data_IF_627315396555
#
_entry.id   IF_627315396555
#
_cell.length_a   1.000
_cell.length_b   1.000
_cell.length_c   1.000
_cell.angle_alpha   90.00
_cell.angle_beta   90.00
_cell.angle_gamma   90.00
#
_symmetry.space_group_name_H-M   'P 1'
#
loop_
_entity.id
_entity.type
_entity.pdbx_description
1 polymer ?
#
# COMPACT_ATOMS: atom_id res chain seq x y z
N UNK A 1 -4.62 -20.97 5.76
CA UNK A 1 -4.19 -21.15 6.53
C UNK A 1 -3.76 -20.08 7.44
N UNK A 2 -3.54 -19.91 8.80
CA UNK A 2 -2.76 -18.89 9.53
C UNK A 2 -1.06 -19.40 9.91
N UNK A 3 -0.61 -18.45 9.11
CA UNK A 3 1.19 -19.06 8.98
C UNK A 3 1.40 -18.15 11.03
N UNK A 4 2.11 -18.68 12.08
CA UNK A 4 2.11 -17.67 13.15
C UNK A 4 3.53 -17.55 12.99
N UNK A 5 3.43 -16.51 13.55
CA UNK A 5 4.97 -15.97 13.68
C UNK A 5 6.04 -16.60 15.16
N UNK A 6 7.11 -17.39 15.00
CA UNK A 6 7.69 -18.34 15.59
C UNK A 6 8.38 -17.13 16.60
N UNK A 7 9.19 -17.98 18.09
CA UNK A 7 9.60 -17.34 18.67
C UNK A 7 10.85 -16.96 18.51
N UNK A 8 11.57 -17.80 17.22
CA UNK A 8 12.69 -17.12 16.78
C UNK A 8 13.28 -16.24 15.57
N UNK A 9 11.98 -16.02 15.20
CA UNK A 9 11.15 -15.24 14.41
C UNK A 9 10.94 -13.42 14.95
N UNK A 10 10.47 -13.30 16.43
CA UNK A 10 10.49 -12.07 17.45
C UNK A 10 12.09 -11.96 17.20
N UNK A 11 12.81 -13.09 18.23
CA UNK A 11 13.64 -12.98 18.55
C UNK A 11 14.82 -12.06 17.10
N UNK A 12 14.81 -12.40 16.21
CA UNK A 12 15.54 -12.38 15.35
C UNK A 12 14.95 -10.54 15.06
N UNK A 13 13.62 -10.55 15.11
CA UNK A 13 13.21 -8.98 14.84
C UNK A 13 13.79 -8.37 16.03
N UNK A 14 14.04 -8.60 17.17
CA UNK A 14 14.24 -7.78 18.00
C UNK A 14 16.28 -7.58 18.15
N UNK A 15 16.96 -8.44 17.74
CA UNK A 15 18.16 -8.46 17.33
C UNK A 15 18.60 -7.43 16.23
N UNK A 16 17.97 -7.55 15.15
CA UNK A 16 17.98 -6.79 14.36
C UNK A 16 17.66 -4.97 14.50
N UNK A 17 16.37 -4.95 15.07
CA UNK A 17 16.03 -3.50 15.21
C UNK A 17 16.03 -3.41 16.63
N UNK A 18 16.46 -3.70 17.74
CA UNK A 18 16.50 -3.50 18.88
C UNK A 18 17.45 -2.32 19.09
N UNK A 19 18.43 -2.19 18.93
CA UNK A 19 19.85 -0.80 19.30
C UNK A 19 20.45 -2.12 19.49
N UNK A 20 21.46 -1.39 20.70
CA UNK A 20 23.17 -1.81 21.11
C UNK A 20 22.49 -2.61 22.35
N UNK A 21 21.26 -2.43 23.13
CA UNK A 21 20.95 -3.24 23.89
C UNK A 21 19.91 -4.74 23.43
N UNK A 22 19.68 -5.14 22.19
CA UNK A 22 18.92 -6.15 21.79
C UNK A 22 19.75 -7.25 22.80
N UNK A 23 18.78 -7.72 22.68
CA UNK A 23 18.71 -9.36 23.25
C UNK A 23 17.19 -9.75 24.32
N UNK A 24 17.21 -10.65 24.30
CA UNK A 24 16.12 -11.61 25.01
C UNK A 24 17.03 -11.69 26.82
N UNK A 25 15.84 -11.21 27.73
CA UNK A 25 15.94 -10.76 28.81
C UNK A 25 15.13 -11.72 29.72
N UNK A 26 14.13 -12.37 29.19
CA UNK A 26 12.63 -13.65 29.35
C UNK A 26 12.26 -13.90 28.33
N UNK A 27 12.97 -15.29 28.33
CA UNK A 27 12.51 -16.41 26.78
C UNK A 27 11.36 -16.89 27.07
N UNK A 28 10.59 -16.65 28.40
CA UNK A 28 9.53 -17.70 28.85
C UNK A 28 8.46 -16.48 28.77
N UNK A 29 8.66 -15.33 29.14
CA UNK A 29 7.85 -14.38 28.58
C UNK A 29 7.43 -13.94 26.84
N UNK A 30 8.50 -13.92 25.80
CA UNK A 30 8.51 -13.87 24.82
C UNK A 30 7.70 -15.44 24.25
N UNK A 31 7.62 -16.33 24.89
CA UNK A 31 7.08 -17.61 24.53
C UNK A 31 5.76 -17.50 24.86
N UNK A 32 5.26 -16.89 26.24
CA UNK A 32 3.56 -16.57 26.78
C UNK A 32 3.35 -15.62 25.75
N UNK A 33 3.80 -14.96 25.26
CA UNK A 33 3.25 -13.41 24.28
C UNK A 33 2.66 -14.31 22.44
N UNK A 34 3.80 -15.09 22.23
CA UNK A 34 3.67 -15.68 20.91
C UNK A 34 2.49 -17.24 21.13
N UNK A 35 2.49 -17.51 22.36
CA UNK A 35 1.49 -18.81 22.53
C UNK A 35 0.13 -18.04 23.01
N UNK A 36 -0.09 -16.80 23.67
CA UNK A 36 -1.42 -15.99 23.59
C UNK A 36 -2.19 -15.51 22.04
N UNK A 37 -0.99 -15.18 21.27
CA UNK A 37 -1.80 -15.00 20.07
C UNK A 37 -1.98 -15.65 19.17
N UNK A 38 -1.68 -17.41 19.32
CA UNK A 38 -1.55 -18.16 18.40
C UNK A 38 -2.57 -19.30 19.07
N UNK A 39 -2.47 -19.57 20.08
CA UNK A 39 -2.99 -20.76 20.95
C UNK A 39 -4.66 -20.23 21.16
N UNK A 40 -5.36 -21.82 20.95
CA UNK A 40 -6.48 -21.47 21.92
C UNK A 40 -6.95 -22.33 23.17
N UNK A 41 -7.88 -22.49 23.71
CA UNK A 41 -8.20 -23.43 24.73
C UNK A 41 -9.35 -24.00 24.64
N UNK A 42 -9.61 -25.23 24.76
CA UNK A 42 -11.18 -26.32 24.51
C UNK A 42 -11.67 -25.92 22.92
N UNK A 43 -10.79 -25.78 21.65
CA UNK A 43 -11.42 -25.18 20.73
C UNK A 43 -11.62 -24.44 20.93
N UNK A 44 -11.27 -23.06 21.58
CA UNK A 44 -11.56 -21.77 21.38
C UNK A 44 -10.68 -20.93 21.05
N UNK A 45 -10.33 -20.24 19.82
CA UNK A 45 -9.36 -19.35 19.62
C UNK A 45 -10.13 -18.03 20.00
N UNK A 46 -9.54 -17.26 20.83
CA UNK A 46 -9.49 -16.12 21.72
C UNK A 46 -9.08 -15.11 20.78
N UNK A 47 -8.54 -15.06 19.50
CA UNK A 47 -8.35 -13.90 18.22
C UNK A 47 -8.25 -14.52 17.20
N UNK A 48 -9.96 -14.87 16.59
CA UNK A 48 -10.52 -15.32 15.54
C UNK A 48 -9.81 -14.52 14.18
N UNK A 49 -9.76 -13.72 14.25
CA UNK A 49 -8.94 -13.33 13.15
C UNK A 49 -7.55 -12.52 13.01
N UNK A 50 -6.63 -12.69 11.86
CA UNK A 50 -5.45 -12.37 11.76
C UNK A 50 -5.55 -10.88 12.39
N UNK A 51 -6.23 -9.72 12.38
CA UNK A 51 -5.65 -8.50 12.76
C UNK A 51 -5.68 -8.46 14.41
N UNK A 52 -6.72 -9.55 15.18
CA UNK A 52 -7.11 -9.93 16.18
C UNK A 52 -5.15 -10.53 17.21
N UNK A 53 -4.54 -11.40 16.02
CA UNK A 53 -3.95 -12.49 16.32
C UNK A 53 -2.67 -10.83 16.75
N UNK A 54 -2.24 -9.98 14.98
CA UNK A 54 -1.57 -9.27 15.37
C UNK A 54 -1.65 -8.35 16.81
N UNK A 55 -2.88 -7.78 17.01
CA UNK A 55 -3.20 -7.08 18.26
C UNK A 55 -2.73 -7.97 19.74
N UNK A 56 -3.06 -9.12 19.76
CA UNK A 56 -2.44 -9.72 20.73
C UNK A 56 -1.08 -10.25 20.89
N UNK A 57 -0.52 -10.11 19.88
CA UNK A 57 0.78 -9.60 19.52
C UNK A 57 1.72 -8.77 20.51
N UNK A 58 1.32 -7.93 19.61
CA UNK A 58 2.07 -6.69 19.61
C UNK A 58 1.57 -5.93 20.82
N UNK A 59 0.38 -6.30 21.83
CA UNK A 59 -0.02 -6.12 23.17
C UNK A 59 0.64 -6.72 23.82
N UNK A 60 0.99 -8.32 24.10
CA UNK A 60 1.74 -9.00 24.56
C UNK A 60 3.54 -8.02 24.65
N UNK A 61 3.93 -8.26 23.61
CA UNK A 61 5.54 -7.55 24.01
C UNK A 61 5.69 -6.16 24.09
N UNK A 62 4.48 -4.88 23.70
CA UNK A 62 4.94 -3.60 23.97
C UNK A 62 4.41 -3.59 25.15
N UNK A 63 3.90 -4.03 26.23
CA UNK A 63 3.33 -3.54 27.82
C UNK A 63 4.29 -4.21 28.52
N UNK A 64 5.17 -5.44 28.41
CA UNK A 64 6.16 -5.91 28.55
C UNK A 64 7.44 -5.67 28.53
N UNK A 65 8.39 -6.23 29.10
CA UNK A 65 10.11 -6.41 29.08
C UNK A 65 10.51 -7.52 29.09
N UNK A 66 10.39 -8.18 28.02
CA UNK A 66 10.68 -9.05 27.84
C UNK A 66 12.36 -9.19 27.27
N UNK A 67 12.50 -8.17 26.56
CA UNK A 67 14.11 -7.56 25.98
C UNK A 67 14.27 -7.19 26.88
N UNK A 68 15.65 -7.12 26.97
CA UNK A 68 16.81 -5.79 27.46
C UNK A 68 16.86 -3.85 26.67
N UNK A 69 16.54 -4.38 25.45
CA UNK A 69 15.76 -2.79 24.80
C UNK A 69 15.40 -2.93 23.45
N UNK A 70 14.48 -2.24 23.09
CA UNK A 70 13.78 -2.45 21.87
C UNK A 70 12.24 -3.05 22.22
N UNK A 71 11.83 -3.55 22.99
CA UNK A 71 10.44 -3.61 23.16
C UNK A 71 9.23 -3.82 22.41
N UNK A 72 8.63 -2.13 22.24
CA UNK A 72 8.25 -1.56 21.56
C UNK A 72 8.18 -1.57 20.16
N UNK A 73 9.89 -1.44 19.77
CA UNK A 73 9.64 -1.79 18.29
C UNK A 73 9.80 -3.05 18.19
N UNK A 74 10.34 -3.92 18.51
CA UNK A 74 10.23 -5.61 18.15
C UNK A 74 8.38 -5.82 18.19
N UNK A 75 7.70 -5.17 19.30
CA UNK A 75 6.76 -5.90 18.94
C UNK A 75 5.66 -4.89 18.27
N UNK A 76 6.04 -3.99 17.72
CA UNK A 76 5.37 -3.38 16.34
C UNK A 76 5.96 -4.09 15.44
N UNK A 77 6.54 -4.23 14.97
CA UNK A 77 7.73 -4.98 13.91
C UNK A 77 7.08 -6.40 13.65
N UNK A 78 6.99 -7.28 14.80
CA UNK A 78 6.42 -8.49 15.14
C UNK A 78 5.07 -9.01 14.34
N UNK A 79 4.10 -7.73 14.77
CA UNK A 79 2.89 -7.42 14.53
C UNK A 79 2.85 -7.45 13.20
N UNK A 80 3.32 -6.70 12.56
CA UNK A 80 3.28 -5.88 11.21
C UNK A 80 4.07 -7.18 10.28
N UNK A 81 4.36 -7.74 10.97
CA UNK A 81 5.58 -9.06 9.76
C UNK A 81 4.74 -10.24 10.05
N UNK A 82 4.06 -10.47 11.23
CA UNK A 82 3.03 -11.64 11.02
C UNK A 82 1.82 -11.08 10.43
N UNK A 83 1.14 -9.85 10.16
CA UNK A 83 0.50 -9.42 9.26
C UNK A 83 0.94 -10.06 7.59
N UNK A 84 2.10 -9.46 7.29
CA UNK A 84 2.66 -9.72 5.72
C UNK A 84 2.64 -10.95 5.52
N UNK A 85 3.29 -11.88 6.68
CA UNK A 85 3.29 -13.72 6.41
C UNK A 85 2.44 -14.11 6.00
N UNK A 86 0.91 -13.67 6.44
CA UNK A 86 -0.59 -13.79 6.42
C UNK A 86 -1.14 -13.23 5.17
N UNK A 87 -0.75 -12.44 3.96
CA UNK A 87 -1.11 -11.71 3.34
C UNK A 87 -1.46 -10.62 3.62
N UNK A 88 -1.21 -10.07 4.95
CA UNK A 88 -1.71 -8.39 4.89
C UNK A 88 -1.15 -7.51 5.62
N UNK A 89 -0.82 -7.38 3.95
CA UNK A 89 -0.03 -5.71 3.57
C UNK A 89 -0.66 -4.42 4.25
N UNK A 90 -0.04 -3.94 4.59
CA UNK A 90 -0.29 -2.19 5.75
C UNK A 90 -0.59 -1.30 4.42
N UNK A 91 -1.58 -0.14 4.63
CA UNK A 91 -1.11 1.33 4.19
C UNK A 91 0.28 1.83 4.73
N UNK A 92 0.73 2.76 4.31
CA UNK A 92 1.87 3.62 4.57
C UNK A 92 1.50 4.32 6.31
N UNK A 93 2.19 3.99 7.02
CA UNK A 93 2.38 4.33 8.38
C UNK A 93 3.40 5.31 8.42
N UNK A 94 2.96 7.00 8.66
CA UNK A 94 4.25 7.58 8.92
C UNK A 94 4.82 7.19 10.51
N UNK A 95 6.02 7.52 10.52
CA UNK A 95 6.88 6.92 11.28
C UNK A 95 6.21 7.48 12.85
N UNK A 96 5.96 8.74 12.94
CA UNK A 96 5.43 9.43 14.11
C UNK A 96 3.93 8.92 14.61
N UNK A 97 3.15 8.36 13.30
CA UNK A 97 2.13 7.50 13.95
C UNK A 97 1.94 6.54 14.60
N UNK A 98 2.75 5.20 13.66
CA UNK A 98 3.66 4.11 14.54
C UNK A 98 4.03 4.39 16.15
N UNK A 99 4.90 5.26 16.16
CA UNK A 99 5.50 5.71 17.55
C UNK A 99 4.24 6.26 18.77
N UNK A 100 3.62 6.96 17.92
CA UNK A 100 2.86 7.46 19.14
C UNK A 100 1.65 6.70 19.48
N UNK A 101 0.97 5.50 18.11
CA UNK A 101 0.19 4.49 18.55
C UNK A 101 0.98 3.40 19.57
N UNK A 102 2.10 2.62 18.94
CA UNK A 102 3.18 1.98 19.57
C UNK A 102 3.08 1.95 21.22
N UNK A 103 3.02 3.33 21.84
CA UNK A 103 3.39 4.08 23.15
C UNK A 103 2.35 4.22 23.98
N UNK A 104 1.07 4.12 22.91
CA UNK A 104 -0.18 4.47 23.97
C UNK A 104 -0.77 2.98 24.06
N UNK A 105 -0.12 1.70 23.27
CA UNK A 105 -0.49 0.55 23.65
C UNK A 105 0.32 0.03 24.08
N UNK A 106 1.56 0.19 24.28
CA UNK A 106 2.50 -0.02 25.70
C UNK A 106 2.06 0.80 26.84
N UNK A 107 1.22 2.12 27.24
CA UNK A 107 1.03 2.59 28.22
C UNK A 107 -0.71 2.08 28.61
N UNK A 108 -1.16 0.75 28.13
CA UNK A 108 -2.48 0.41 28.17
C UNK A 108 -3.11 1.25 27.92
N UNK A 109 -3.35 2.34 27.56
CA UNK A 109 -4.41 3.32 26.55
C UNK A 109 -5.32 2.88 25.68
N UNK A 110 -4.35 2.17 25.20
CA UNK A 110 -5.16 1.42 23.93
C UNK A 110 -5.28 -0.27 24.17
N UNK A 111 -6.74 -0.68 24.16
CA UNK A 111 -7.36 -2.27 24.30
C UNK A 111 -7.08 -2.58 23.20
N UNK A 112 -6.54 -4.16 23.38
CA UNK A 112 -6.18 -5.18 22.57
C UNK A 112 -7.20 -5.07 21.39
N UNK A 113 -8.62 -5.07 21.22
CA UNK A 113 -9.84 -4.65 20.05
C UNK A 113 -9.46 -3.39 19.39
N UNK A 114 -9.36 -2.71 20.39
CA UNK A 114 -8.97 -1.48 19.23
C UNK A 114 -7.82 -1.43 18.55
N UNK A 115 -6.56 -2.28 18.93
CA UNK A 115 -5.41 -2.51 18.51
C UNK A 115 -5.78 -3.26 16.78
N UNK A 116 -6.42 -4.49 17.18
CA UNK A 116 -7.37 -4.55 15.46
C UNK A 116 -7.97 -4.10 14.96
N UNK A 117 -8.72 -2.66 15.35
CA UNK A 117 -9.43 -1.80 14.68
C UNK A 117 -8.12 -0.98 13.99
N UNK A 118 -7.18 -0.89 14.73
CA UNK A 118 -6.19 -0.27 14.40
C UNK A 118 -5.54 -0.52 12.64
N UNK A 119 -4.97 -1.64 13.16
CA UNK A 119 -4.54 -2.57 11.55
C UNK A 119 -5.30 -2.93 10.84
N UNK A 120 -6.64 -2.74 11.05
CA UNK A 120 -7.41 -3.21 9.77
C UNK A 120 -7.91 -1.89 9.22
N UNK A 121 -7.87 -0.62 10.15
CA UNK A 121 -8.40 0.98 9.09
C UNK A 121 -6.83 0.97 8.54
N UNK A 122 -5.55 0.54 8.76
CA UNK A 122 -4.14 0.61 8.35
C UNK A 122 -4.74 0.27 7.12
N UNK A 123 -4.90 -1.23 7.12
CA UNK A 123 -4.88 -2.21 6.14
C UNK A 123 -6.25 -1.09 5.11
N UNK A 124 -7.19 -1.20 5.53
CA UNK A 124 -8.25 -0.72 5.03
C UNK A 124 -7.77 0.48 4.19
N UNK A 125 -6.91 0.88 4.60
CA UNK A 125 -6.40 2.55 4.07
C UNK A 125 -5.17 2.32 3.05
N UNK A 126 -5.74 0.53 2.84
CA UNK A 126 -4.59 0.37 1.53
C UNK A 126 -4.57 0.85 -0.24
N UNK A 127 -5.69 2.16 0.00
CA UNK A 127 -5.82 3.22 -1.27
C UNK A 127 -4.60 3.73 -1.04
N UNK A 128 -3.49 2.92 -2.11
CA UNK A 128 -2.09 3.85 -2.40
C UNK A 128 -2.71 4.45 -3.49
N UNK A 129 -2.00 5.92 -3.39
CA UNK A 129 -2.11 6.64 -3.85
C UNK A 129 -3.32 7.68 -4.37
N UNK A 130 -3.59 8.34 -5.15
CA UNK A 130 -4.62 9.47 -5.54
C UNK A 130 -6.10 9.08 -5.70
N UNK A 131 -6.60 7.34 -5.22
CA UNK A 131 -7.86 7.39 -5.79
C UNK A 131 -8.68 7.51 -5.11
N UNK A 132 -9.90 7.94 -5.56
CA UNK A 132 -11.45 8.77 -4.89
C UNK A 132 -12.41 7.27 -4.39
N UNK A 133 -12.20 6.31 -5.75
CA UNK A 133 -13.35 4.94 -5.38
C UNK A 133 -12.95 4.34 -4.63
N UNK A 134 -13.80 3.98 -3.88
CA UNK A 134 -13.12 2.67 -2.84
C UNK A 134 -13.24 1.47 -3.33
N UNK A 135 -13.64 1.46 -4.77
CA UNK A 135 -13.59 0.08 -5.26
C UNK A 135 -11.69 -0.01 -5.83
N UNK A 136 -11.17 1.07 -5.99
CA UNK A 136 -10.18 1.06 -6.58
C UNK A 136 -8.88 0.58 -5.29
N UNK A 137 -8.03 -0.39 -4.85
CA UNK A 137 -7.62 -1.23 -3.89
C UNK A 137 -5.65 0.09 -4.28
N UNK A 138 -5.64 0.36 -5.07
CA UNK A 138 -4.38 0.79 -5.50
C UNK A 138 -4.31 1.76 -7.07
N UNK A 139 -3.90 3.04 -6.67
CA UNK A 139 -3.99 3.94 -8.25
C UNK A 139 -2.36 4.37 -8.36
N UNK A 140 -1.44 4.16 -9.20
CA UNK A 140 -0.32 4.85 -9.19
C UNK A 140 0.87 5.24 -10.45
N UNK A 141 1.11 6.11 -10.77
CA UNK A 141 1.92 6.43 -11.97
C UNK A 141 3.37 5.23 -11.11
N UNK A 142 4.24 5.28 -12.93
CA UNK A 142 5.33 4.93 -12.91
C UNK A 142 5.59 5.06 -14.55
N UNK A 143 6.92 5.15 -14.00
CA UNK A 143 7.72 5.66 -15.77
C UNK A 143 7.87 4.09 -16.68
N UNK A 144 7.90 3.62 -15.95
CA UNK A 144 8.14 2.06 -16.88
C UNK A 144 7.69 0.57 -16.40
N UNK A 145 6.56 -0.37 -16.98
CA UNK A 145 6.18 -1.21 -16.94
C UNK A 145 7.50 -2.26 -17.66
N UNK A 146 7.66 -3.28 -17.05
CA UNK A 146 8.07 -4.07 -17.23
C UNK A 146 7.62 -5.79 -17.67
N UNK A 147 7.10 -6.15 -18.70
CA UNK A 147 6.04 -7.66 -18.65
C UNK A 147 6.98 -8.64 -18.32
N UNK A 148 6.69 -9.30 -17.32
CA UNK A 148 7.16 -10.14 -16.53
C UNK A 148 6.51 -12.03 -17.03
N UNK A 149 7.22 -12.95 -17.13
CA UNK A 149 6.35 -13.80 -17.20
C UNK A 149 5.23 -14.60 -16.34
N UNK A 150 5.07 -13.79 -14.57
CA UNK A 150 4.04 -14.19 -13.72
C UNK A 150 3.24 -12.74 -13.49
N UNK A 151 3.91 -11.67 -13.16
CA UNK A 151 4.07 -10.60 -12.61
C UNK A 151 4.27 -8.97 -13.30
N UNK A 152 3.77 -8.30 -13.78
CA UNK A 152 4.66 -6.93 -14.56
C UNK A 152 5.38 -6.55 -13.35
N UNK A 153 6.72 -6.23 -13.64
CA UNK A 153 7.45 -5.49 -12.98
C UNK A 153 7.58 -3.47 -13.17
N UNK A 154 7.53 -3.09 -12.13
CA UNK A 154 6.83 -1.07 -11.97
C UNK A 154 8.16 -0.49 -11.68
N UNK A 155 8.69 0.35 -12.43
CA UNK A 155 10.06 0.99 -12.12
C UNK A 155 9.54 2.60 -11.94
N UNK A 156 10.05 3.23 -10.91
CA UNK A 156 9.72 4.32 -10.56
C UNK A 156 8.49 4.90 -10.26
N UNK A 157 7.99 3.91 -9.27
CA UNK A 157 6.79 4.39 -8.52
C UNK A 157 6.75 5.56 -7.51
N UNK A 158 5.54 5.97 -7.93
CA UNK A 158 5.39 7.27 -6.38
C UNK A 158 6.32 8.63 -6.64
N UNK A 159 6.70 8.21 -8.02
CA UNK A 159 7.69 9.72 -8.46
C UNK A 159 6.88 11.36 -8.48
N UNK A 160 7.64 11.98 -7.84
CA UNK A 160 7.48 13.38 -8.72
C UNK A 160 8.55 13.13 -10.07
N UNK A 161 7.85 13.14 -11.19
CA UNK A 161 8.74 12.85 -11.99
C UNK A 161 9.34 14.50 -12.55
N UNK A 162 10.86 14.55 -11.79
CA UNK A 162 11.46 15.33 -12.91
C UNK A 162 12.18 14.94 -13.81
N UNK A 163 10.91 15.47 -14.66
CA UNK A 163 11.57 15.57 -16.37
C UNK A 163 12.51 16.28 -16.28
N UNK A 164 13.94 15.78 -16.65
CA UNK A 164 14.89 16.74 -17.06
C UNK A 164 14.54 16.66 -18.91
N UNK A 165 14.26 17.76 -19.41
CA UNK A 165 14.46 18.36 -20.51
C UNK A 165 15.50 17.19 -21.33
N UNK A 166 15.37 16.63 -22.67
CA UNK A 166 16.42 16.45 -23.16
C UNK A 166 17.19 17.95 -23.44
N UNK A 167 18.74 17.56 -23.60
CA UNK A 167 19.89 18.53 -23.90
C UNK A 167 19.43 18.86 -25.32
N UNK A 168 19.06 20.38 -25.64
CA UNK A 168 19.16 21.10 -26.86
C UNK A 168 18.16 21.10 -27.47
N UNK A 169 16.73 20.19 -27.32
CA UNK A 169 15.71 19.87 -27.73
C UNK A 169 14.39 21.17 -26.96
N UNK A 170 13.66 22.10 -28.35
CA UNK A 170 12.93 22.75 -27.67
C UNK A 170 11.33 22.32 -27.89
N UNK A 171 10.65 21.99 -26.92
CA UNK A 171 8.88 21.79 -26.65
C UNK A 171 8.53 21.68 -28.04
N UNK A 172 7.38 20.84 -28.38
CA UNK A 172 7.17 19.66 -26.88
C UNK A 172 7.49 18.57 -27.21
N UNK A 173 8.19 17.87 -25.20
CA UNK A 173 8.59 16.93 -25.16
C UNK A 173 7.23 15.92 -24.68
N UNK A 174 7.57 14.26 -25.85
CA UNK A 174 6.74 13.28 -25.41
C UNK A 174 7.30 12.69 -24.02
N UNK A 175 6.66 12.43 -23.40
CA UNK A 175 6.40 11.98 -22.12
C UNK A 175 5.70 10.73 -21.68
N UNK A 176 6.47 9.66 -21.64
CA UNK A 176 5.03 7.95 -21.61
C UNK A 176 5.15 8.50 -19.79
N UNK A 177 4.02 7.77 -19.63
CA UNK A 177 3.91 7.20 -18.20
C UNK A 177 3.05 6.37 -18.31
N UNK A 178 2.79 5.34 -17.24
CA UNK A 178 1.96 4.26 -17.09
C UNK A 178 1.57 4.39 -15.83
N UNK A 179 -0.09 4.21 -16.15
CA UNK A 179 -0.90 4.37 -14.54
C UNK A 179 -1.67 2.91 -14.12
N UNK A 180 -0.81 2.44 -13.33
CA UNK A 180 -1.17 0.81 -12.59
C UNK A 180 -2.19 0.96 -11.71
N UNK A 181 -3.37 0.14 -11.91
CA UNK A 181 -3.89 -0.09 -10.70
C UNK A 181 -4.33 -1.42 -10.42
N UNK A 182 -5.27 -1.38 -9.49
CA UNK A 182 -6.35 -2.76 -8.64
C UNK A 182 -7.74 -2.43 -8.69
N UNK A 183 -8.27 -3.25 -9.10
CA UNK A 183 -9.88 -3.23 -9.10
C UNK A 183 -10.69 -4.10 -8.51
N UNK A 184 -11.48 -3.69 -6.98
CA UNK A 184 -12.34 -4.72 -6.93
C UNK A 184 -13.61 -4.41 -7.58
N UNK A 185 -14.15 -5.30 -8.38
CA UNK A 185 -15.47 -5.80 -8.86
C UNK A 185 -16.65 -5.47 -7.73
N UNK A 186 -17.97 -5.14 -7.92
CA UNK A 186 -19.32 -5.45 -7.51
C UNK A 186 -20.09 -6.50 -8.52
N UNK A 187 -21.04 -7.00 -8.37
CA UNK A 187 -21.83 -7.68 -8.75
C UNK A 187 -22.41 -6.73 -9.90
N UNK A 188 -22.95 -5.27 -9.25
CA UNK A 188 -23.57 -4.41 -10.40
C UNK A 188 -22.54 -3.58 -11.85
N UNK A 189 -21.50 -4.37 -11.58
CA UNK A 189 -20.15 -4.32 -12.85
C UNK A 189 -19.88 -5.52 -13.41
N UNK A 190 -20.71 -6.61 -13.00
CA UNK A 190 -20.92 -7.83 -13.81
C UNK A 190 -21.84 -7.66 -15.50
N UNK A 191 -21.26 -8.25 -16.49
CA UNK A 191 -22.26 -8.40 -17.50
C UNK A 191 -21.75 -7.20 -19.15
N UNK A 192 -20.90 -6.07 -18.79
CA UNK A 192 -20.05 -5.04 -19.97
C UNK A 192 -19.15 -5.14 -19.33
N UNK A 193 -18.34 -4.91 -20.59
CA UNK A 193 -16.77 -4.22 -19.80
C UNK A 193 -16.83 -2.87 -19.39
N UNK A 194 -15.94 -2.34 -19.28
CA UNK A 194 -15.52 -0.72 -18.81
C UNK A 194 -14.61 -0.02 -19.39
N UNK A 195 -14.50 1.21 -19.37
CA UNK A 195 -13.75 2.02 -19.71
C UNK A 195 -12.78 3.04 -18.99
N UNK A 196 -11.64 2.56 -18.87
CA UNK A 196 -10.69 3.28 -18.13
C UNK A 196 -10.17 4.49 -18.93
N UNK A 197 -10.19 5.61 -18.66
CA UNK A 197 -10.04 6.94 -19.77
C UNK A 197 -9.06 7.85 -18.70
N UNK A 198 -8.01 8.02 -19.02
CA UNK A 198 -6.96 9.04 -18.79
C UNK A 198 -6.85 10.48 -19.21
N UNK A 199 -6.70 11.58 -18.37
CA UNK A 199 -6.40 12.72 -19.26
C UNK A 199 -5.17 13.84 -18.11
N UNK A 200 -4.27 14.49 -18.83
CA UNK A 200 -3.40 14.79 -17.99
C UNK A 200 -3.15 16.33 -18.31
N UNK A 201 -3.34 17.03 -17.23
CA UNK A 201 -4.22 18.44 -17.14
C UNK A 201 -3.11 19.06 -16.05
N UNK A 202 -3.23 19.93 -16.04
CA UNK A 202 -2.56 21.07 -15.36
C UNK A 202 -3.24 21.17 -13.76
N UNK A 203 -2.42 20.98 -12.81
CA UNK A 203 -3.30 21.04 -11.48
C UNK A 203 -4.24 21.94 -11.31
N UNK A 204 -3.62 23.21 -11.66
CA UNK A 204 -4.27 25.00 -11.17
C UNK A 204 -5.18 24.63 -12.43
N UNK A 205 -6.48 24.83 -12.47
CA UNK A 205 -7.82 24.91 -12.90
C UNK A 205 -6.98 26.55 -14.47
N UNK A 206 -6.44 27.00 -13.97
CA UNK A 206 -5.91 28.62 -13.98
C UNK A 206 -5.36 28.65 -15.62
N UNK A 207 -4.48 27.76 -15.18
CA UNK A 207 -3.18 27.19 -16.41
C UNK A 207 -4.22 27.15 -17.35
N UNK A 208 -4.00 27.54 -18.63
CA UNK A 208 -4.86 27.35 -19.93
C UNK A 208 -3.65 26.47 -20.64
N UNK A 209 -2.91 26.45 -20.94
CA UNK A 209 -2.13 25.79 -21.55
C UNK A 209 -1.56 24.24 -21.21
N UNK A 210 -2.60 23.36 -21.59
CA UNK A 210 -2.47 21.49 -21.23
C UNK A 210 -1.36 20.88 -22.17
N UNK A 211 -0.79 19.97 -21.78
CA UNK A 211 -0.44 18.98 -22.70
C UNK A 211 -0.55 18.73 -23.81
N UNK A 212 -0.21 18.56 -25.05
CA UNK A 212 -0.72 17.69 -26.65
C UNK A 212 -0.65 16.43 -25.85
N UNK A 213 -2.17 15.97 -26.88
CA UNK A 213 -1.85 14.32 -27.08
C UNK A 213 -2.27 13.72 -25.57
N UNK A 214 -2.77 14.46 -24.32
CA UNK A 214 -2.88 14.22 -23.36
C UNK A 214 -4.16 13.76 -22.67
N UNK A 215 -4.48 12.72 -23.65
CA UNK A 215 -5.65 11.53 -22.99
C UNK A 215 -5.44 10.27 -23.53
N UNK A 216 -5.62 9.35 -22.79
CA UNK A 216 -5.74 7.73 -23.51
C UNK A 216 -7.21 7.01 -23.20
N UNK A 217 -7.52 5.96 -23.79
CA UNK A 217 -8.93 5.61 -23.54
C UNK A 217 -8.18 3.70 -24.05
N UNK A 218 -8.71 2.92 -22.59
CA UNK A 218 -8.50 1.48 -22.42
C UNK A 218 -9.92 1.05 -22.43
N UNK A 219 -9.98 -0.21 -22.88
CA UNK A 219 -11.43 -0.85 -22.30
C UNK A 219 -10.95 -1.91 -21.54
N UNK A 220 -11.39 -1.75 -20.38
CA UNK A 220 -11.19 -3.07 -19.38
C UNK A 220 -12.43 -4.30 -20.18
N UNK A 221 -11.97 -5.36 -20.11
CA UNK A 221 -12.61 -6.41 -20.00
C UNK A 221 -13.80 -6.74 -19.08
N UNK A 222 -15.19 -7.44 -18.75
CA UNK A 222 -16.02 -7.73 -18.07
C UNK A 222 -15.13 -8.45 -17.05
N UNK A 223 -15.30 -8.13 -15.61
CA UNK A 223 -15.22 -8.86 -14.50
C UNK A 223 -15.84 -10.39 -14.72
N UNK A 224 -14.28 -11.05 -14.46
CA UNK A 224 -14.46 -12.59 -14.37
C UNK A 224 -14.89 -13.05 -12.57
N UNK A 225 -15.42 -14.20 -13.08
CA UNK A 225 -16.09 -14.81 -11.74
C UNK A 225 -15.02 -16.06 -11.63
N UNK A 226 -14.50 -15.99 -10.27
CA UNK A 226 -13.38 -16.85 -10.44
C UNK A 226 -13.60 -17.99 -8.83
N UNK A 227 -13.31 -19.21 -8.62
CA UNK A 227 -13.76 -20.01 -7.53
C UNK A 227 -12.21 -19.89 -6.50
N UNK A 228 -11.78 -18.51 -6.20
CA UNK A 228 -10.71 -19.11 -4.75
C UNK A 228 -10.89 -18.41 -3.99
N UNK A 229 -10.51 -18.99 -2.79
CA UNK A 229 -10.85 -18.61 -1.02
C UNK A 229 -10.97 -17.69 -0.76
N UNK A 230 -10.17 -16.70 -1.21
CA UNK A 230 -10.05 -15.70 -0.70
C UNK A 230 -10.32 -14.29 -1.12
N UNK A 231 -11.40 -15.01 -2.04
CA UNK A 231 -12.72 -13.64 -3.16
C UNK A 231 -14.06 -14.33 -2.55
N UNK A 232 -14.62 -13.83 -1.44
CA UNK A 232 -16.33 -14.19 -0.80
C UNK A 232 -17.01 -14.19 -1.64
N UNK A 233 -17.06 -12.54 -2.64
CA UNK A 233 -18.17 -12.45 -3.44
C UNK A 233 -18.00 -13.17 -4.77
N UNK A 234 -16.76 -13.94 -5.08
CA UNK A 234 -16.18 -14.60 -6.53
C UNK A 234 -16.54 -13.81 -7.48
N UNK A 235 -16.07 -12.80 -7.40
CA UNK A 235 -15.47 -11.95 -8.45
C UNK A 235 -13.76 -11.78 -8.03
N UNK A 236 -13.18 -11.57 -9.36
CA UNK A 236 -11.72 -11.25 -9.71
C UNK A 236 -11.63 -10.16 -9.71
N UNK A 237 -10.45 -9.23 -8.66
CA UNK A 237 -10.25 -8.13 -9.00
C UNK A 237 -9.12 -8.11 -10.54
N UNK A 238 -9.51 -6.90 -10.90
CA UNK A 238 -8.70 -6.96 -12.01
C UNK A 238 -7.75 -5.60 -11.53
N UNK A 239 -6.46 -6.03 -12.23
CA UNK A 239 -5.12 -5.30 -12.21
C UNK A 239 -5.08 -4.35 -13.87
N UNK A 240 -4.50 -3.55 -13.87
CA UNK A 240 -4.32 -2.52 -15.00
C UNK A 240 -2.97 -2.34 -15.37
N UNK A 241 -2.33 -1.93 -16.18
CA UNK A 241 -1.09 -1.14 -16.64
C UNK A 241 -1.18 -0.16 -17.91
N UNK A 242 -1.92 1.04 -17.81
CA UNK A 242 -2.38 1.55 -18.90
C UNK A 242 -1.38 2.80 -18.98
N UNK A 243 -0.72 3.21 -20.65
CA UNK A 243 0.41 4.32 -20.96
C UNK A 243 -0.67 5.70 -21.02
N UNK A 244 0.63 6.63 -20.62
CA UNK A 244 -0.51 7.86 -20.99
C UNK A 244 0.75 8.56 -21.56
N UNK A 245 1.07 9.30 -23.03
CA UNK A 245 1.97 9.76 -24.04
C UNK A 245 1.60 11.26 -24.14
N UNK A 246 1.59 12.38 -23.18
CA UNK A 246 1.76 13.90 -23.08
C UNK A 246 2.37 14.40 -24.21
N UNK A 247 2.59 15.11 -24.73
CA UNK A 247 3.51 15.92 -25.11
C UNK A 247 3.43 17.38 -23.96
N UNK A 248 4.51 17.35 -23.74
CA UNK A 248 4.76 18.64 -22.72
C UNK A 248 5.15 20.11 -23.05
N UNK A 249 4.40 20.85 -23.34
CA UNK A 249 4.48 22.43 -24.07
C UNK A 249 5.55 22.91 -22.77
N UNK A 250 5.05 23.12 -21.30
CA UNK A 250 5.81 24.25 -20.55
C UNK A 250 5.61 23.51 -19.37
N UNK A 251 6.73 23.43 -18.44
CA UNK A 251 6.86 22.65 -17.38
C UNK A 251 6.00 23.32 -16.40
N UNK A 252 5.92 22.27 -15.10
CA UNK A 252 4.58 22.57 -13.72
C UNK A 252 4.11 21.59 -13.20
N UNK A 253 3.22 21.87 -12.28
CA UNK A 253 2.23 20.89 -11.59
C UNK A 253 1.28 20.53 -12.79
N UNK A 254 1.11 19.17 -12.98
CA UNK A 254 0.02 18.39 -13.77
C UNK A 254 -0.24 17.31 -12.84
N UNK A 255 -1.69 16.55 -13.15
CA UNK A 255 -2.28 15.89 -12.84
C UNK A 255 -2.41 14.86 -13.77
N UNK A 256 -2.41 13.66 -13.52
CA UNK A 256 -3.13 12.54 -14.31
C UNK A 256 -4.62 11.60 -13.44
N UNK A 257 -5.35 12.37 -14.54
CA UNK A 257 -7.15 12.17 -14.29
C UNK A 257 -7.03 11.07 -14.40
N UNK A 258 -7.71 10.30 -13.56
CA UNK A 258 -8.35 8.30 -14.23
C UNK A 258 -9.77 8.45 -13.76
N UNK A 259 -10.36 7.62 -15.24
CA UNK A 259 -11.87 7.74 -15.07
C UNK A 259 -12.24 6.63 -15.62
N UNK A 260 -13.14 5.80 -14.62
CA UNK A 260 -13.82 5.04 -14.80
C UNK A 260 -15.23 5.40 -15.59
N UNK A 261 -15.31 4.69 -16.86
CA UNK A 261 -16.86 5.04 -17.39
C UNK A 261 -17.69 6.30 -16.65
N UNK A 262 -16.61 7.52 -17.31
CA UNK A 262 -16.69 8.75 -17.18
C UNK A 262 -16.28 9.23 -15.78
N UNK A 263 -16.65 8.14 -14.78
CA UNK A 263 -16.27 8.69 -13.24
C UNK A 263 -14.99 9.19 -12.84
N UNK A 264 -14.90 10.27 -11.84
CA UNK A 264 -13.73 10.34 -11.34
C UNK A 264 -13.37 9.29 -10.49
N UNK A 265 -12.20 8.47 -10.65
CA UNK A 265 -11.66 7.24 -9.75
C UNK A 265 -10.16 7.62 -9.15
N UNK A 266 -9.42 8.61 -9.62
CA UNK A 266 -8.15 9.19 -9.22
C UNK A 266 -7.67 10.44 -9.97
N UNK A 267 -6.70 10.35 -9.15
CA UNK A 267 -6.34 11.42 -9.64
C UNK A 267 -4.89 12.20 -9.27
N UNK A 268 -3.81 11.61 -10.17
CA UNK A 268 -2.20 11.20 -9.88
C UNK A 268 -1.39 12.41 -10.14
N UNK A 269 -0.67 12.89 -8.86
CA UNK A 269 0.07 13.89 -8.88
C UNK A 269 1.40 13.38 -10.02
N UNK A 270 1.78 14.52 -11.03
CA UNK A 270 2.75 14.59 -12.19
C UNK A 270 3.34 16.34 -12.01
N UNK A 271 4.78 16.12 -11.40
CA UNK A 271 5.23 17.12 -11.67
C UNK A 271 6.25 17.12 -12.93
N UNK A 272 6.52 18.39 -13.65
CA UNK A 272 7.40 18.81 -14.53
C UNK A 272 8.22 19.87 -14.22
N UNK A 273 9.59 19.45 -14.78
CA UNK A 273 10.28 20.36 -14.82
C UNK A 273 11.29 20.56 -15.99
N UNK A 274 12.19 21.71 -15.90
CA UNK A 274 13.03 21.82 -16.68
C UNK A 274 14.23 21.98 -16.18
N UNK A 275 15.50 21.23 -16.08
CA UNK A 275 16.10 21.45 -16.01
C UNK A 275 17.32 21.59 -16.99
N UNK A 276 18.43 23.25 -16.90
CA UNK A 276 19.37 22.77 -17.33
C UNK A 276 21.04 22.30 -17.15
N UNK A 277 21.46 21.52 -17.37
CA UNK A 277 22.39 20.83 -16.51
C UNK A 277 23.32 21.97 -16.96
N UNK A 278 23.97 23.06 -16.74
CA UNK A 278 25.08 23.87 -16.37
C UNK A 278 24.90 24.76 -15.15
N UNK A 279 25.17 24.13 -14.29
CA UNK A 279 26.63 24.41 -13.04
C UNK A 279 27.11 23.20 -12.16
#
# INVERSE_FOLDING_TARGET
>A
MVVALSFEAVVQINLEFGGRGAGVRDANGVHAAVGRAFNGFGGVDPFPSVFDKAAALMHGLATTQYFHDGNKRTAFLAAVSFLELNGVVLGAIEPVEAEVFTLAVAAGVVETPRVAEWFRSVHERRQRGSAVDPRIEYLMLVEHVEEGDFLPTWHGVGIAIGMIGPHGRTPPYDTQVFVCGRIHWREEDTGQGHVLALAVVPRDPAVTVPPRRNKARFELPPPARGGHEHHPEGLMPSTFHVPVAPQIVVPGDLVVEVRLDGVLVGALPLKVMFANISD
#
